data_IF_400217369264
#
_entry.id   IF_400217369264
#
_cell.length_a   1.000
_cell.length_b   1.000
_cell.length_c   1.000
_cell.angle_alpha   90.00
_cell.angle_beta   90.00
_cell.angle_gamma   90.00
#
_symmetry.space_group_name_H-M   'P 1'
#
loop_
_entity.id
_entity.type
_entity.pdbx_description
1 polymer ?
#
# COMPACT_ATOMS: atom_id res chain seq x y z
N UNK A 1 4.24 80.74 9.28
CA UNK A 1 3.04 80.16 8.27
C UNK A 1 2.01 78.95 9.34
N UNK A 2 0.77 79.87 9.24
CA UNK A 2 -0.15 79.45 10.12
C UNK A 2 -0.33 77.81 9.37
N UNK A 3 -0.59 76.50 9.94
CA UNK A 3 -1.05 75.10 9.56
C UNK A 3 -2.89 75.19 9.88
N UNK A 4 -3.30 75.57 8.79
CA UNK A 4 -5.37 75.49 8.54
C UNK A 4 -5.49 74.13 9.52
N UNK A 5 -6.08 74.00 10.61
CA UNK A 5 -6.64 72.55 10.79
C UNK A 5 -7.95 72.18 10.06
N UNK A 6 -8.19 71.17 9.02
CA UNK A 6 -9.05 70.33 8.64
C UNK A 6 -9.95 70.62 9.31
N UNK A 7 -10.73 70.48 10.10
CA UNK A 7 -11.56 70.31 11.12
C UNK A 7 -12.66 69.33 10.25
N UNK A 8 -12.69 67.98 10.41
CA UNK A 8 -13.53 66.90 10.08
C UNK A 8 -14.60 67.18 10.77
N UNK A 9 -16.03 67.52 9.63
CA UNK A 9 -17.27 67.67 10.24
C UNK A 9 -17.76 65.95 10.89
N UNK A 10 -18.22 65.93 12.26
CA UNK A 10 -18.61 64.99 12.98
C UNK A 10 -19.61 64.14 11.85
N UNK A 11 -19.62 62.91 11.34
CA UNK A 11 -20.35 62.02 11.06
C UNK A 11 -21.96 61.89 12.13
N UNK A 12 -22.99 62.46 11.31
CA UNK A 12 -24.25 62.42 12.22
C UNK A 12 -24.47 61.28 12.66
N UNK A 13 -24.60 60.64 13.85
CA UNK A 13 -25.08 59.72 14.61
C UNK A 13 -26.33 59.19 13.60
N UNK A 14 -26.35 58.07 12.96
CA UNK A 14 -27.75 57.66 12.32
C UNK A 14 -28.55 56.83 13.39
N UNK A 15 -29.54 57.64 13.05
CA UNK A 15 -31.20 57.46 14.52
C UNK A 15 -31.11 55.82 14.17
N UNK A 16 -31.91 55.30 14.75
CA UNK A 16 -32.39 53.77 15.39
C UNK A 16 -32.70 53.29 14.56
N UNK A 17 -32.02 52.70 13.52
CA UNK A 17 -32.68 51.45 11.79
C UNK A 17 -32.94 50.43 12.71
N UNK A 18 -34.17 50.30 12.55
CA UNK A 18 -35.28 49.50 12.84
C UNK A 18 -35.04 48.90 11.08
N UNK A 19 -34.22 48.72 10.53
CA UNK A 19 -34.39 47.80 9.49
C UNK A 19 -33.69 46.41 9.40
N UNK A 20 -34.15 45.28 8.36
CA UNK A 20 -33.73 44.28 8.47
C UNK A 20 -31.96 43.57 8.51
N UNK A 21 -31.22 44.85 8.95
CA UNK A 21 -29.51 44.78 9.33
C UNK A 21 -29.76 44.66 11.00
N UNK A 22 -30.66 44.76 11.69
CA UNK A 22 -30.94 44.69 13.20
C UNK A 22 -31.85 43.40 14.19
N UNK A 23 -32.15 42.79 12.49
CA UNK A 23 -33.36 42.08 13.01
C UNK A 23 -32.58 40.42 13.21
N UNK A 24 -32.56 39.44 14.62
CA UNK A 24 -31.53 38.40 14.31
C UNK A 24 -31.59 37.60 12.91
N UNK A 25 -30.74 37.47 12.11
CA UNK A 25 -30.38 36.91 11.09
C UNK A 25 -30.71 35.62 10.88
N UNK A 26 -31.81 35.06 10.55
CA UNK A 26 -32.52 34.05 10.93
C UNK A 26 -31.40 32.75 11.40
N UNK A 27 -32.16 32.03 11.52
CA UNK A 27 -31.32 30.85 12.40
C UNK A 27 -30.70 29.76 11.41
N UNK A 28 -30.81 29.72 10.50
CA UNK A 28 -30.34 29.17 9.07
C UNK A 28 -29.21 29.99 8.61
N UNK A 29 -29.11 31.58 8.93
CA UNK A 29 -27.89 32.24 8.16
C UNK A 29 -26.70 32.28 9.43
N UNK A 30 -27.28 32.07 10.49
CA UNK A 30 -26.89 31.94 11.45
C UNK A 30 -25.41 30.67 11.71
N UNK A 31 -26.42 29.49 11.20
CA UNK A 31 -25.82 28.09 10.61
C UNK A 31 -24.85 28.06 9.95
N UNK A 32 -25.23 28.89 8.79
CA UNK A 32 -23.93 29.01 7.80
C UNK A 32 -23.11 30.15 7.66
N UNK A 33 -22.87 30.98 8.08
CA UNK A 33 -22.05 31.78 9.02
C UNK A 33 -21.17 31.00 9.66
N UNK A 34 -21.81 30.29 10.49
CA UNK A 34 -21.14 28.85 11.80
C UNK A 34 -20.27 27.98 10.52
N UNK A 35 -21.01 27.80 9.92
CA UNK A 35 -20.46 26.57 9.13
C UNK A 35 -19.11 27.25 8.33
N UNK A 36 -19.52 28.22 7.56
CA UNK A 36 -18.55 28.84 6.65
C UNK A 36 -17.31 29.54 7.34
N UNK A 37 -17.11 29.89 8.66
CA UNK A 37 -15.98 30.08 10.03
C UNK A 37 -15.08 29.06 10.12
N UNK A 38 -15.96 27.86 10.25
CA UNK A 38 -15.45 26.52 10.75
C UNK A 38 -14.43 26.02 9.77
N UNK A 39 -15.17 26.01 8.87
CA UNK A 39 -14.57 25.63 7.19
C UNK A 39 -13.04 26.21 7.47
N UNK A 40 -13.23 27.71 7.27
CA UNK A 40 -12.24 28.37 6.90
C UNK A 40 -11.26 28.82 8.36
N UNK A 41 -11.64 28.49 9.55
CA UNK A 41 -10.81 28.13 10.50
C UNK A 41 -9.90 26.73 10.31
N UNK A 42 -10.65 25.58 10.23
CA UNK A 42 -10.31 24.19 10.07
C UNK A 42 -9.22 24.58 8.75
N UNK A 43 -9.26 24.95 6.97
CA UNK A 43 -8.49 24.99 6.31
C UNK A 43 -7.34 25.94 7.09
N UNK A 44 -7.60 27.29 7.98
CA UNK A 44 -5.93 27.68 8.23
C UNK A 44 -5.32 26.90 9.20
N UNK A 45 -5.67 25.68 9.87
CA UNK A 45 -5.10 25.14 10.79
C UNK A 45 -4.11 24.10 10.24
N UNK A 46 -5.01 23.87 8.62
CA UNK A 46 -4.41 22.68 8.15
C UNK A 46 -2.88 23.62 7.47
N UNK A 47 -3.50 24.74 6.80
CA UNK A 47 -2.38 25.44 6.77
C UNK A 47 -0.91 25.71 7.48
N UNK A 48 -1.17 25.83 8.63
CA UNK A 48 -0.37 26.55 9.64
C UNK A 48 0.48 25.02 9.78
N UNK A 49 -0.27 24.18 10.29
CA UNK A 49 0.32 22.55 10.56
C UNK A 49 1.24 22.32 9.29
N UNK A 50 0.59 22.01 7.79
CA UNK A 50 1.60 21.93 7.04
C UNK A 50 2.64 22.83 6.74
N UNK A 51 2.53 23.83 7.21
CA UNK A 51 4.05 25.26 7.28
C UNK A 51 4.03 24.42 8.42
N UNK A 52 4.33 23.82 9.71
CA UNK A 52 4.84 23.87 10.93
C UNK A 52 5.32 22.42 10.68
N UNK A 53 4.94 21.60 9.84
CA UNK A 53 5.41 20.33 9.10
C UNK A 53 6.24 20.10 8.34
N UNK A 54 6.34 21.25 7.34
CA UNK A 54 7.52 21.21 6.48
C UNK A 54 8.35 22.10 6.98
N UNK A 55 8.81 23.21 8.31
CA UNK A 55 9.54 23.07 8.44
C UNK A 55 10.54 22.26 9.97
N UNK A 56 9.62 21.68 10.22
CA UNK A 56 9.65 20.10 11.35
C UNK A 56 10.64 19.35 10.91
N UNK A 57 10.18 19.58 9.37
CA UNK A 57 11.11 18.02 8.45
C UNK A 57 12.44 18.69 8.08
N UNK A 58 12.33 19.94 8.48
CA UNK A 58 13.64 20.72 8.87
C UNK A 58 14.23 21.23 10.03
N UNK A 59 13.65 20.93 10.81
CA UNK A 59 13.73 21.39 12.69
C UNK A 59 13.20 20.26 13.49
N UNK A 60 14.24 19.10 13.24
CA UNK A 60 15.33 18.01 14.12
C UNK A 60 13.80 17.87 15.54
N UNK A 61 13.07 17.35 15.15
CA UNK A 61 12.87 16.03 16.81
C UNK A 61 14.39 15.59 16.90
N UNK A 62 15.07 15.72 18.47
CA UNK A 62 16.27 15.03 18.26
C UNK A 62 15.58 13.35 18.54
N UNK A 63 14.92 12.95 19.01
CA UNK A 63 14.14 11.68 18.66
C UNK A 63 14.52 11.31 17.12
N UNK A 64 13.75 11.56 16.20
CA UNK A 64 13.62 11.68 15.11
C UNK A 64 14.86 11.66 14.13
N UNK A 65 15.76 12.20 14.42
CA UNK A 65 17.71 12.09 14.51
C UNK A 65 17.75 11.03 14.28
N UNK A 66 17.71 10.96 15.63
CA UNK A 66 18.30 9.55 16.63
C UNK A 66 17.86 8.25 15.70
N UNK A 67 16.64 8.52 15.47
CA UNK A 67 16.09 7.02 14.38
C UNK A 67 16.51 7.15 13.38
N UNK A 68 16.74 8.12 13.10
CA UNK A 68 17.65 8.07 11.11
C UNK A 68 19.02 7.89 11.22
N UNK A 69 19.97 7.45 12.24
CA UNK A 69 20.72 7.20 12.55
C UNK A 69 20.87 6.11 12.57
N UNK A 70 20.40 5.56 13.60
CA UNK A 70 20.34 4.13 13.81
C UNK A 70 19.75 3.61 13.01
N UNK A 71 18.65 3.74 11.75
CA UNK A 71 18.12 3.67 10.47
C UNK A 71 19.86 3.45 9.63
N UNK A 72 20.51 4.29 9.41
CA UNK A 72 21.89 4.37 8.45
C UNK A 72 22.99 3.27 9.49
N UNK A 73 22.88 3.50 10.13
CA UNK A 73 23.52 2.30 10.98
C UNK A 73 23.61 0.87 10.70
N UNK A 74 21.95 0.76 10.88
CA UNK A 74 21.80 -0.77 10.80
C UNK A 74 21.65 -1.28 9.20
N UNK A 75 21.76 -0.29 8.13
CA UNK A 75 21.84 -1.02 6.61
C UNK A 75 23.20 -1.14 6.43
N UNK A 76 24.20 -0.17 7.01
CA UNK A 76 25.98 -0.17 7.06
C UNK A 76 26.46 -1.19 7.29
N UNK A 77 25.88 -1.67 9.19
CA UNK A 77 26.10 -3.21 9.42
C UNK A 77 25.44 -4.44 8.62
N UNK A 78 23.83 -4.02 7.99
CA UNK A 78 23.48 -5.34 6.73
C UNK A 78 24.75 -5.47 5.73
N UNK A 79 25.24 -4.09 4.88
CA UNK A 79 26.37 -3.96 4.17
C UNK A 79 27.70 -4.57 4.56
N UNK A 80 27.68 -4.39 5.44
CA UNK A 80 28.91 -5.58 6.28
C UNK A 80 29.19 -6.39 6.27
N UNK A 81 27.99 -7.30 6.75
CA UNK A 81 27.37 -8.33 7.15
C UNK A 81 27.60 -8.87 5.44
N UNK A 82 27.04 -8.84 4.78
CA UNK A 82 26.77 -9.42 3.29
C UNK A 82 28.60 -9.40 3.05
N UNK A 83 29.42 -8.49 2.51
CA UNK A 83 30.72 -8.03 2.25
C UNK A 83 31.28 -9.76 3.16
N UNK A 84 31.21 -9.29 4.73
CA UNK A 84 32.00 -10.79 4.86
C UNK A 84 31.84 -12.17 4.49
N UNK A 85 30.30 -12.39 4.27
CA UNK A 85 29.90 -13.55 4.25
C UNK A 85 30.45 -13.38 2.68
N UNK A 86 30.32 -12.50 1.85
CA UNK A 86 31.05 -12.58 0.50
C UNK A 86 32.61 -13.10 0.43
N UNK A 87 33.20 -12.42 1.69
CA UNK A 87 34.89 -12.90 1.52
C UNK A 87 34.61 -14.50 2.01
N UNK A 88 33.89 -14.65 3.02
CA UNK A 88 33.91 -16.30 3.11
C UNK A 88 33.59 -17.11 2.19
N UNK A 89 32.66 -16.47 1.38
CA UNK A 89 32.65 -17.58 0.16
C UNK A 89 33.39 -17.29 -0.92
N UNK A 90 34.22 -16.94 -0.95
CA UNK A 90 35.16 -16.28 -1.73
C UNK A 90 36.41 -17.31 -1.41
N UNK A 91 36.56 -17.51 -0.33
CA UNK A 91 38.09 -17.73 0.46
C UNK A 91 37.76 -19.49 0.62
N UNK A 92 36.26 -19.99 0.74
CA UNK A 92 36.00 -21.40 0.96
C UNK A 92 36.35 -21.62 -1.28
N UNK A 93 35.64 -21.07 -1.84
CA UNK A 93 35.95 -21.32 -3.17
C UNK A 93 37.45 -21.45 -3.26
N UNK A 94 38.57 -20.12 -2.82
CA UNK A 94 39.73 -19.99 -3.48
C UNK A 94 40.74 -21.36 -2.42
N UNK A 95 39.94 -21.91 -1.44
CA UNK A 95 41.12 -22.82 -0.55
C UNK A 95 41.04 -24.18 -1.22
N UNK A 96 39.83 -24.55 -2.13
CA UNK A 96 39.70 -26.18 -2.58
C UNK A 96 39.89 -27.53 -1.80
N UNK A 97 39.60 -27.07 -0.30
CA UNK A 97 39.48 -27.87 0.73
C UNK A 97 38.59 -28.10 0.98
N UNK A 98 37.88 -29.39 0.65
CA UNK A 98 36.66 -29.97 1.35
C UNK A 98 36.94 -30.82 2.67
N UNK A 99 36.53 -29.36 4.03
CA UNK A 99 36.46 -29.93 5.43
C UNK A 99 35.07 -29.01 5.77
N UNK A 100 33.74 -29.27 5.81
CA UNK A 100 33.34 -30.03 7.32
C UNK A 100 33.87 -28.78 8.32
N UNK A 101 33.44 -27.97 8.82
CA UNK A 101 33.09 -26.95 10.10
C UNK A 101 33.14 -26.13 9.81
N UNK A 102 31.33 -25.50 9.92
CA UNK A 102 30.76 -24.63 10.25
C UNK A 102 30.21 -24.62 11.19
N UNK A 103 30.55 -24.43 12.82
CA UNK A 103 29.32 -24.78 13.58
C UNK A 103 27.99 -24.50 13.40
N UNK A 104 27.68 -25.32 12.92
CA UNK A 104 26.34 -25.81 12.82
C UNK A 104 25.48 -25.47 13.83
N UNK A 105 24.01 -24.80 14.00
CA UNK A 105 23.17 -24.41 14.89
C UNK A 105 23.16 -26.26 15.14
N UNK A 106 23.27 -26.60 16.49
CA UNK A 106 22.92 -27.78 16.61
C UNK A 106 21.65 -28.38 17.07
N UNK A 107 21.08 -28.77 15.85
CA UNK A 107 20.13 -29.10 15.62
C UNK A 107 20.12 -30.99 15.96
N UNK A 108 19.63 -30.92 16.93
CA UNK A 108 19.85 -32.44 17.70
C UNK A 108 19.54 -32.96 16.33
N UNK A 109 20.24 -34.25 15.65
CA UNK A 109 20.07 -35.18 14.73
C UNK A 109 19.19 -36.07 15.48
N UNK A 110 17.51 -36.15 15.57
CA UNK A 110 16.72 -36.69 16.03
C UNK A 110 17.19 -37.96 15.85
N UNK A 111 16.84 -39.22 16.88
CA UNK A 111 16.76 -40.08 17.06
C UNK A 111 16.63 -41.29 16.00
N UNK A 112 17.12 -42.28 14.97
CA UNK A 112 16.41 -42.78 14.13
C UNK A 112 15.07 -43.54 14.88
N UNK A 113 15.01 -43.87 16.00
CA UNK A 113 13.65 -44.18 16.27
C UNK A 113 12.41 -43.18 16.46
N UNK A 114 12.31 -42.01 16.72
CA UNK A 114 11.81 -41.14 16.34
C UNK A 114 11.84 -40.23 14.78
N UNK A 115 12.62 -40.59 14.43
CA UNK A 115 12.35 -40.23 13.06
C UNK A 115 11.52 -41.71 12.55
N UNK A 116 11.18 -42.52 12.92
CA UNK A 116 10.22 -44.06 12.30
C UNK A 116 9.10 -43.54 12.79
N UNK A 117 8.98 -42.80 14.33
CA UNK A 117 7.38 -42.75 15.01
C UNK A 117 6.88 -41.82 13.90
N UNK A 118 7.62 -40.46 13.33
CA UNK A 118 6.93 -39.43 12.54
C UNK A 118 6.84 -39.91 11.24
N UNK A 119 7.61 -40.91 10.72
CA UNK A 119 7.36 -41.43 9.79
C UNK A 119 6.41 -42.44 9.50
N UNK A 120 6.27 -43.11 9.93
CA UNK A 120 4.54 -44.27 10.24
C UNK A 120 3.76 -42.88 10.28
N UNK A 121 2.95 -43.04 9.10
CA UNK A 121 1.53 -42.19 9.40
C UNK A 121 1.41 -42.97 10.29
N UNK A 122 0.65 -41.55 11.27
CA UNK A 122 -0.15 -41.98 12.36
C UNK A 122 -1.37 -42.50 11.99
N UNK A 123 -1.54 -43.82 12.68
CA UNK A 123 -2.63 -45.02 12.04
C UNK A 123 -3.48 -44.28 11.90
N UNK A 124 -4.35 -44.37 11.30
CA UNK A 124 -5.46 -43.61 11.06
C UNK A 124 -6.86 -44.36 12.16
N UNK A 125 -6.84 -43.35 13.02
CA UNK A 125 -7.45 -43.83 14.25
C UNK A 125 -8.72 -44.51 13.25
N UNK A 126 -8.65 -45.69 13.05
CA UNK A 126 -10.14 -46.68 13.04
C UNK A 126 -11.13 -46.76 13.95
N UNK A 127 -11.95 -45.72 12.99
CA UNK A 127 -12.98 -46.01 14.23
C UNK A 127 -12.91 -47.10 14.45
N UNK A 128 -12.92 -47.51 15.92
CA UNK A 128 -13.11 -48.95 16.63
C UNK A 128 -14.65 -48.41 16.96
N UNK A 129 -15.72 -48.70 15.85
CA UNK A 129 -17.20 -49.10 16.04
C UNK A 129 -16.50 -50.77 15.72
N UNK A 130 -17.31 -51.68 17.08
CA UNK A 130 -19.02 -51.42 17.88
C UNK A 130 -17.92 -52.30 18.90
N UNK A 131 -17.96 -52.65 20.04
CA UNK A 131 -19.18 -52.98 20.88
C UNK A 131 -19.25 -52.78 22.12
N UNK A 132 -19.77 -51.44 22.62
CA UNK A 132 -19.94 -51.52 23.80
C UNK A 132 -21.66 -50.71 24.35
N UNK A 133 -22.23 -51.58 24.59
CA UNK A 133 -23.75 -51.73 24.54
C UNK A 133 -24.12 -50.89 25.22
N UNK A 134 -25.54 -50.44 25.44
CA UNK A 134 -26.53 -49.55 25.86
C UNK A 134 -25.57 -48.45 26.85
N UNK A 135 -24.96 -47.36 26.42
CA UNK A 135 -24.74 -46.02 27.58
C UNK A 135 -23.82 -45.20 26.35
N UNK A 136 -24.41 -44.21 24.44
CA UNK A 136 -23.94 -42.86 24.64
C UNK A 136 -24.70 -42.36 23.53
N UNK A 137 -26.22 -42.21 23.53
CA UNK A 137 -26.90 -41.05 22.64
C UNK A 137 -26.58 -39.72 23.21
N UNK A 138 -24.65 -39.71 23.12
CA UNK A 138 -24.40 -38.47 23.22
C UNK A 138 -24.39 -37.79 21.97
N UNK A 139 -25.02 -36.79 22.16
CA UNK A 139 -24.92 -35.97 20.84
C UNK A 139 -23.36 -35.50 20.37
N UNK A 140 -23.44 -35.17 18.88
CA UNK A 140 -22.10 -34.40 18.50
C UNK A 140 -21.95 -33.03 19.46
N UNK A 141 -20.92 -33.04 20.08
CA UNK A 141 -20.41 -31.69 20.76
C UNK A 141 -20.13 -30.84 19.61
N UNK A 142 -21.07 -29.66 19.89
CA UNK A 142 -20.81 -28.30 18.58
C UNK A 142 -19.47 -27.89 18.82
N UNK A 143 -19.08 -27.60 17.66
CA UNK A 143 -17.87 -26.49 17.58
C UNK A 143 -17.47 -25.71 18.50
N UNK A 144 -17.02 -25.90 19.34
CA UNK A 144 -16.61 -24.04 20.14
C UNK A 144 -17.10 -22.92 20.06
N UNK A 145 -17.62 -22.20 19.36
CA UNK A 145 -17.45 -20.81 19.14
C UNK A 145 -16.80 -20.12 19.67
N UNK A 146 -15.62 -19.44 19.32
CA UNK A 146 -14.55 -18.63 19.95
C UNK A 146 -15.55 -17.19 20.16
N UNK A 147 -14.53 -17.04 21.85
CA UNK A 147 -15.48 -16.00 22.24
C UNK A 147 -15.10 -14.66 21.04
N UNK A 148 -13.98 -14.76 19.97
CA UNK A 148 -14.25 -13.70 19.46
C UNK A 148 -14.48 -13.60 17.57
N UNK A 149 -15.40 -14.37 17.44
CA UNK A 149 -15.80 -14.98 15.99
C UNK A 149 -16.48 -13.22 15.60
N UNK A 150 -16.47 -12.34 16.14
CA UNK A 150 -16.93 -11.00 15.52
C UNK A 150 -15.64 -10.11 15.20
N UNK A 151 -15.08 -10.60 15.85
CA UNK A 151 -13.20 -9.70 15.71
C UNK A 151 -12.58 -10.60 14.60
N UNK A 152 -12.62 -12.20 14.07
CA UNK A 152 -12.34 -12.73 13.14
C UNK A 152 -12.81 -12.17 12.06
N UNK A 153 -14.49 -12.44 11.85
CA UNK A 153 -15.11 -11.88 10.75
C UNK A 153 -14.79 -10.62 10.38
N UNK A 154 -14.33 -9.67 11.33
CA UNK A 154 -13.83 -8.31 11.36
C UNK A 154 -12.57 -8.06 10.10
N UNK A 155 -11.37 -9.18 11.00
CA UNK A 155 -10.26 -9.34 10.28
C UNK A 155 -10.15 -9.90 9.16
N UNK A 156 -11.09 -10.69 8.59
CA UNK A 156 -11.69 -11.73 7.34
C UNK A 156 -11.78 -10.73 6.15
N UNK A 157 -13.07 -9.33 6.93
CA UNK A 157 -13.10 -8.42 5.56
C UNK A 157 -12.17 -7.64 5.74
N UNK A 158 -11.09 -7.50 6.50
CA UNK A 158 -9.91 -6.25 5.93
C UNK A 158 -9.12 -7.06 5.06
N UNK A 159 -8.74 -8.59 5.43
CA UNK A 159 -7.92 -8.74 4.91
C UNK A 159 -8.23 -9.16 3.00
N UNK A 160 -9.98 -9.32 3.23
CA UNK A 160 -10.48 -9.74 1.72
C UNK A 160 -10.48 -8.32 0.92
N UNK A 161 -10.96 -6.89 1.50
CA UNK A 161 -10.76 -5.53 0.95
C UNK A 161 -9.30 -5.51 0.78
N UNK A 162 -8.31 -6.04 1.85
CA UNK A 162 -6.85 -5.84 0.72
C UNK A 162 -6.78 -6.33 -0.40
N UNK A 163 -7.02 -8.02 0.10
CA UNK A 163 -6.66 -8.97 -0.96
C UNK A 163 -7.49 -8.39 -2.40
N UNK A 164 -8.51 -7.81 -2.77
CA UNK A 164 -9.06 -7.09 -3.89
C UNK A 164 -7.96 -6.08 -4.10
N UNK A 165 -7.84 -5.49 -3.10
CA UNK A 165 -7.28 -4.27 -3.80
C UNK A 165 -5.59 -4.42 -4.49
N UNK A 166 -5.43 -5.51 -4.18
CA UNK A 166 -4.17 -5.90 -4.69
C UNK A 166 -4.51 -6.48 -5.64
N UNK A 167 -5.12 -7.36 -6.21
CA UNK A 167 -5.97 -7.87 -7.15
C UNK A 167 -6.41 -6.96 -8.49
N UNK A 168 -6.96 -5.93 -7.72
CA UNK A 168 -7.27 -4.76 -8.81
C UNK A 168 -5.92 -4.21 -9.34
N UNK A 169 -4.63 -3.66 -8.32
CA UNK A 169 -3.36 -2.87 -9.09
C UNK A 169 -3.01 -3.85 -9.58
N UNK A 170 -2.97 -5.43 -9.34
CA UNK A 170 -2.09 -6.66 -10.56
C UNK A 170 -3.09 -6.88 -12.21
N UNK A 171 -4.31 -6.42 -11.58
CA UNK A 171 -5.04 -6.48 -13.11
C UNK A 171 -4.44 -5.12 -14.12
N UNK A 172 -4.60 -4.33 -13.17
CA UNK A 172 -4.65 -2.70 -14.05
C UNK A 172 -2.99 -3.06 -14.53
N UNK A 173 -2.14 -3.44 -13.81
CA UNK A 173 -0.32 -3.58 -13.92
C UNK A 173 -0.20 -4.57 -15.17
N UNK A 174 -1.06 -5.70 -15.29
CA UNK A 174 -1.16 -6.66 -16.44
C UNK A 174 -1.78 -6.16 -17.79
N UNK A 175 -2.80 -5.49 -17.45
CA UNK A 175 -3.62 -4.37 -18.77
C UNK A 175 -2.42 -3.54 -19.38
N UNK A 176 -1.81 -3.11 -18.46
CA UNK A 176 -0.47 -1.64 -18.42
C UNK A 176 0.33 -2.60 -19.41
N UNK A 177 1.07 -3.67 -19.05
CA UNK A 177 1.84 -4.29 -19.83
C UNK A 177 1.35 -4.81 -20.69
N UNK A 178 0.27 -5.48 -21.30
CA UNK A 178 -0.28 -5.90 -22.40
C UNK A 178 -0.56 -4.27 -23.11
N UNK A 179 -1.20 -3.48 -22.91
CA UNK A 179 -0.90 -2.43 -23.78
C UNK A 179 0.38 -2.19 -24.07
N UNK A 180 1.48 -2.06 -23.39
CA UNK A 180 2.85 -1.37 -24.01
C UNK A 180 3.06 -2.41 -24.78
N UNK A 181 3.16 -3.67 -24.40
CA UNK A 181 3.90 -4.89 -25.24
C UNK A 181 3.31 -4.67 -26.75
N UNK A 182 2.19 -4.31 -26.95
CA UNK A 182 1.08 -4.21 -28.36
C UNK A 182 2.22 -3.38 -29.00
N UNK A 183 1.71 -1.96 -27.79
CA UNK A 183 2.41 -0.94 -28.59
C UNK A 183 3.77 -1.18 -28.71
N UNK A 184 4.74 -1.45 -28.85
CA UNK A 184 5.86 -2.38 -28.46
C UNK A 184 5.96 -3.10 -30.11
N UNK A 185 5.18 -4.08 -30.12
CA UNK A 185 4.85 -4.91 -31.09
C UNK A 185 4.82 -3.99 -32.33
N UNK A 186 3.57 -3.08 -32.27
CA UNK A 186 3.17 -2.17 -33.47
C UNK A 186 4.00 -1.43 -33.54
N UNK A 187 4.87 -0.94 -33.12
CA UNK A 187 6.45 0.63 -33.06
C UNK A 187 7.24 -0.59 -33.64
N UNK A 188 7.62 -1.76 -33.85
CA UNK A 188 8.34 -2.89 -34.30
C UNK A 188 7.92 -3.34 -35.40
N UNK A 189 6.95 -3.37 -35.73
CA UNK A 189 6.19 -3.62 -36.94
C UNK A 189 6.49 -2.49 -37.84
N UNK A 190 5.69 -1.43 -37.78
CA UNK A 190 5.67 -0.28 -38.65
C UNK A 190 7.16 0.23 -38.58
N UNK A 191 7.99 -0.03 -37.88
CA UNK A 191 8.88 0.65 -37.86
C UNK A 191 10.01 0.21 -38.75
N UNK A 192 10.08 -1.05 -39.08
CA UNK A 192 10.83 -2.14 -39.91
C UNK A 192 10.95 -1.56 -41.13
N UNK A 193 12.23 -1.61 -41.45
CA UNK A 193 12.38 -0.78 -42.83
C UNK A 193 13.70 -1.62 -44.06
N UNK A 194 14.06 -1.94 -44.61
CA UNK A 194 14.64 -2.64 -45.75
C UNK A 194 16.37 -1.86 -45.56
N UNK A 195 17.08 -2.05 -45.92
CA UNK A 195 18.78 -1.64 -46.10
C UNK A 195 18.75 -0.76 -47.32
N UNK A 196 17.72 -0.34 -48.13
CA UNK A 196 17.49 0.34 -48.62
C UNK A 196 16.33 1.89 -48.77
N UNK A 197 15.82 1.60 -46.64
CA UNK A 197 15.30 2.30 -46.22
C UNK A 197 13.49 2.31 -46.76
N UNK A 198 13.34 1.56 -47.65
CA UNK A 198 11.63 1.51 -47.87
C UNK A 198 11.50 0.34 -46.99
N UNK A 199 9.94 0.75 -46.06
CA UNK A 199 9.01 0.32 -45.62
C UNK A 199 9.07 -1.54 -46.12
N UNK A 200 9.24 -2.49 -44.74
CA UNK A 200 9.01 -3.68 -44.81
C UNK A 200 7.48 -3.84 -44.79
N UNK A 201 6.86 -3.79 -46.10
CA UNK A 201 5.24 -4.65 -45.95
C UNK A 201 5.27 -5.78 -45.64
N UNK A 202 5.73 -6.41 -46.33
CA UNK A 202 5.59 -8.06 -45.35
C UNK A 202 5.63 -8.29 -43.97
N UNK A 203 6.09 -7.39 -43.15
CA UNK A 203 5.81 -7.21 -41.53
C UNK A 203 4.23 -6.51 -41.32
N UNK A 204 4.46 -5.65 -41.85
CA UNK A 204 3.33 -4.17 -42.01
C UNK A 204 1.80 -4.47 -42.63
N UNK A 205 1.76 -4.98 -43.41
CA UNK A 205 0.57 -5.98 -44.34
C UNK A 205 -0.84 -6.10 -43.45
N UNK A 206 -0.39 -7.10 -42.47
CA UNK A 206 -1.30 -7.31 -41.51
C UNK A 206 -1.74 -6.53 -40.56
N UNK A 207 -1.31 -5.69 -40.13
CA UNK A 207 -2.14 -4.35 -39.02
C UNK A 207 -1.99 -3.19 -40.03
N UNK A 208 -1.90 -2.84 -41.91
CA UNK A 208 -2.60 -1.91 -42.55
C UNK A 208 -3.69 -2.97 -42.68
N UNK A 209 -3.92 -3.87 -43.27
CA UNK A 209 -5.02 -4.75 -43.71
C UNK A 209 -6.28 -4.42 -42.53
N UNK A 210 -5.66 -5.11 -41.05
CA UNK A 210 -6.53 -4.78 -39.87
C UNK A 210 -7.46 -2.92 -39.85
N UNK A 211 -6.56 -2.24 -40.22
CA UNK A 211 -6.79 -0.55 -40.11
C UNK A 211 -7.47 -0.50 -41.64
N UNK A 212 -7.42 -0.80 -42.57
CA UNK A 212 -8.43 -0.72 -44.09
C UNK A 212 -10.02 -1.42 -43.45
N UNK A 213 -9.52 -2.50 -42.96
CA UNK A 213 -11.24 -3.03 -42.19
C UNK A 213 -11.66 -2.53 -41.58
N UNK A 214 -11.01 -1.72 -40.58
CA UNK A 214 -12.10 -1.04 -39.65
C UNK A 214 -12.48 0.19 -39.86
N UNK A 215 -11.80 0.76 -40.79
CA UNK A 215 -11.96 1.70 -42.09
C UNK A 215 -13.52 1.02 -42.79
N UNK A 216 -13.20 0.29 -43.68
CA UNK A 216 -14.28 -0.32 -44.55
C UNK A 216 -15.48 -0.44 -43.66
N UNK A 217 -15.40 -1.28 -42.17
CA UNK A 217 -16.53 -2.00 -41.34
C UNK A 217 -16.98 -0.50 -40.61
N UNK A 218 -16.32 0.39 -40.65
CA UNK A 218 -16.97 1.59 -39.99
C UNK A 218 -18.08 2.63 -40.90
N UNK A 219 -18.22 2.20 -41.97
CA UNK A 219 -18.91 3.26 -43.20
C UNK A 219 -20.24 2.26 -43.33
#
# INVERSE_FOLDING_TARGET
>A
MAKEQFKEKPERRKGFNVGPANLPDGTYRRKVVKIKKSLIHKAKVKKTFSKVVSKDESSTDPYAAQAQKYLEEAVILKEQEEKERARIRKATEESGEMEKDAPEPKVQKMHPERQAALETPAPVEENYQEEKGYRSRRPPKKPKTSSFKREEEYAAKIQAEREAELKEIEQKRRNHEHKERERQRRKNVMGARTAKGQQKLGKQGSMLLDKVKAIMGSS
#
